data_IF_104693043089
#
_entry.id   IF_104693043089
#
_cell.length_a   1.000
_cell.length_b   1.000
_cell.length_c   1.000
_cell.angle_alpha   90.00
_cell.angle_beta   90.00
_cell.angle_gamma   90.00
#
_symmetry.space_group_name_H-M   'P 1'
#
loop_
_entity.id
_entity.type
_entity.pdbx_description
1 polymer ?
#
# COMPACT_ATOMS: atom_id res chain seq x y z
N UNK A 1 -2.58 -14.64 -12.91
CA UNK A 1 -1.65 -14.83 -12.27
C UNK A 1 -1.64 -15.49 -10.83
N UNK A 2 -0.76 -16.45 -11.19
CA UNK A 2 -1.03 -17.40 -10.14
C UNK A 2 -0.46 -16.99 -8.51
N UNK A 3 -1.29 -17.37 -7.24
CA UNK A 3 -1.53 -17.15 -6.15
C UNK A 3 0.44 -17.66 -5.34
N UNK A 4 0.90 -18.08 -6.12
CA UNK A 4 2.00 -18.11 -5.36
C UNK A 4 3.14 -16.72 -5.26
N UNK A 5 3.06 -16.34 -6.65
CA UNK A 5 3.73 -14.59 -6.64
C UNK A 5 3.52 -13.73 -5.78
N UNK A 6 1.62 -14.07 -5.26
CA UNK A 6 1.53 -12.96 -4.63
C UNK A 6 2.01 -13.62 -2.75
N UNK A 7 2.10 -14.26 -2.66
CA UNK A 7 2.51 -15.04 -1.30
C UNK A 7 4.04 -14.22 -1.56
N UNK A 8 4.82 -14.54 -2.33
CA UNK A 8 6.36 -13.86 -2.67
C UNK A 8 6.86 -12.63 -2.51
N UNK A 9 5.45 -11.78 -2.64
CA UNK A 9 5.42 -10.18 -2.22
C UNK A 9 4.90 -9.70 -0.93
N UNK A 10 3.83 -10.89 -0.46
CA UNK A 10 2.67 -10.77 0.77
C UNK A 10 3.85 -10.95 2.05
N UNK A 11 4.66 -12.23 1.84
CA UNK A 11 5.07 -12.88 3.17
C UNK A 11 6.78 -12.06 3.14
N UNK A 12 7.42 -11.11 2.99
CA UNK A 12 8.58 -10.67 3.14
C UNK A 12 8.13 -9.19 3.63
N UNK A 13 6.70 -8.80 3.19
CA UNK A 13 6.06 -7.47 3.54
C UNK A 13 5.79 -7.42 4.76
N UNK A 14 4.69 -9.09 5.07
CA UNK A 14 4.51 -9.43 6.54
C UNK A 14 5.67 -9.99 7.63
N UNK A 15 6.49 -10.19 7.24
CA UNK A 15 7.92 -10.91 8.11
C UNK A 15 8.44 -9.33 8.00
N UNK A 16 8.15 -8.02 7.70
CA UNK A 16 9.10 -6.96 8.19
C UNK A 16 8.29 -6.30 8.92
N UNK A 17 7.32 -6.53 9.30
CA UNK A 17 6.03 -5.86 10.07
C UNK A 17 6.32 -6.69 11.65
N UNK A 18 6.08 -7.52 11.67
CA UNK A 18 6.80 -8.81 12.34
C UNK A 18 7.86 -8.56 13.03
N UNK A 19 8.84 -8.86 12.53
CA UNK A 19 10.32 -8.47 13.18
C UNK A 19 10.34 -7.40 13.79
N UNK A 20 9.96 -6.06 12.92
CA UNK A 20 10.06 -4.66 13.15
C UNK A 20 9.51 -4.41 14.84
N UNK A 21 8.22 -5.21 14.38
CA UNK A 21 6.97 -5.25 16.19
C UNK A 21 7.43 -5.72 17.04
N UNK A 22 8.56 -6.85 16.95
CA UNK A 22 9.10 -7.62 17.81
C UNK A 22 10.55 -7.22 18.58
N UNK A 23 11.39 -6.61 17.61
CA UNK A 23 12.09 -5.81 18.31
C UNK A 23 11.91 -4.22 18.60
N UNK A 24 10.71 -3.77 18.21
CA UNK A 24 10.67 -2.38 18.43
C UNK A 24 11.67 -0.93 18.54
N UNK A 25 12.18 -1.31 17.52
CA UNK A 25 13.55 -0.01 17.40
C UNK A 25 13.18 0.88 16.84
N UNK A 26 13.62 1.90 18.26
CA UNK A 26 13.79 3.09 18.48
C UNK A 26 14.07 4.36 16.76
N UNK A 27 13.53 5.08 16.54
CA UNK A 27 14.26 5.74 15.24
C UNK A 27 13.77 6.94 15.25
N UNK A 28 14.24 8.06 14.70
CA UNK A 28 14.03 9.56 14.87
C UNK A 28 12.40 9.58 13.71
N UNK A 29 11.62 11.31 14.53
CA UNK A 29 10.44 11.59 14.07
C UNK A 29 10.66 11.87 13.11
N UNK A 30 11.47 12.25 12.06
CA UNK A 30 12.23 12.90 10.59
C UNK A 30 12.26 11.52 9.62
N UNK A 31 12.51 9.96 10.00
CA UNK A 31 12.54 9.25 9.60
C UNK A 31 10.99 8.55 8.88
N UNK A 32 9.92 9.13 9.98
CA UNK A 32 8.68 8.66 10.43
C UNK A 32 7.85 9.59 9.22
N UNK A 33 8.49 10.34 9.34
CA UNK A 33 7.66 11.82 8.20
C UNK A 33 8.08 11.24 6.53
N UNK A 34 9.04 10.85 6.29
CA UNK A 34 9.96 10.23 5.20
C UNK A 34 9.04 8.69 4.78
N UNK A 35 8.65 8.37 5.67
CA UNK A 35 7.49 6.57 5.55
C UNK A 35 6.58 7.20 4.77
N UNK A 36 5.66 7.88 5.76
CA UNK A 36 4.70 8.62 4.99
C UNK A 36 4.45 8.71 3.89
N UNK A 37 5.96 9.80 3.73
CA UNK A 37 5.99 10.76 2.30
C UNK A 37 6.07 9.83 0.90
N UNK A 38 6.63 8.26 1.34
CA UNK A 38 7.32 6.92 0.64
C UNK A 38 5.81 6.49 0.50
N UNK A 39 4.90 6.01 1.01
CA UNK A 39 3.95 5.84 0.99
C UNK A 39 2.62 6.85 0.37
N UNK A 40 2.66 7.83 0.23
CA UNK A 40 1.76 8.50 -0.46
C UNK A 40 2.44 8.80 -1.78
N UNK A 41 3.60 9.18 -2.32
CA UNK A 41 4.06 9.13 -3.59
C UNK A 41 4.59 7.32 -4.10
N UNK A 42 4.04 6.46 -3.41
CA UNK A 42 4.24 5.02 -4.58
C UNK A 42 2.82 4.59 -4.02
N UNK A 43 2.22 5.39 -3.64
CA UNK A 43 0.36 5.11 -3.70
C UNK A 43 -0.56 5.64 -4.82
N UNK A 44 0.17 7.01 -5.11
CA UNK A 44 -0.04 7.97 -6.26
C UNK A 44 0.24 7.65 -7.46
N UNK A 45 1.08 6.76 -7.66
CA UNK A 45 1.86 6.92 -8.93
C UNK A 45 1.51 5.27 -9.19
N UNK A 46 0.87 4.52 -8.39
CA UNK A 46 0.08 2.87 -8.41
C UNK A 46 -1.07 3.47 -8.64
N UNK A 47 -1.98 4.52 -8.17
CA UNK A 47 -2.97 4.43 -8.65
C UNK A 47 -3.62 5.48 -10.35
N UNK A 48 -2.11 6.34 -10.50
CA UNK A 48 -2.03 7.04 -11.43
C UNK A 48 -2.26 6.29 -12.83
N UNK A 49 -0.83 4.88 -12.57
CA UNK A 49 -1.46 4.20 -13.89
C UNK A 49 -2.33 3.05 -13.96
N UNK A 50 -3.09 2.87 -12.36
CA UNK A 50 -3.78 2.42 -12.97
C UNK A 50 -5.37 2.66 -13.26
N UNK A 51 -5.51 4.19 -12.52
CA UNK A 51 -6.75 4.52 -13.44
C UNK A 51 -6.91 4.95 -14.95
N UNK A 52 -5.46 5.51 -15.55
CA UNK A 52 -4.92 5.91 -16.19
C UNK A 52 -5.29 5.22 -17.61
N UNK A 53 -5.27 3.41 -17.25
CA UNK A 53 -5.35 2.00 -18.00
C UNK A 53 -6.99 1.66 -17.87
N UNK A 54 -7.53 1.90 -18.09
CA UNK A 54 -9.56 0.90 -17.58
C UNK A 54 -9.44 -0.40 -17.28
N UNK A 55 -8.00 -0.90 -18.50
CA UNK A 55 -8.08 -2.39 -18.83
C UNK A 55 -7.63 -2.96 -17.47
N UNK A 56 -6.64 -2.27 -16.64
CA UNK A 56 -5.79 -2.90 -15.19
C UNK A 56 -6.62 -3.09 -14.08
N UNK A 57 -8.15 -2.18 -14.22
CA UNK A 57 -9.58 -2.76 -13.43
C UNK A 57 -9.49 -4.01 -13.33
N UNK A 58 -9.38 -4.99 -14.65
CA UNK A 58 -9.99 -6.50 -14.31
C UNK A 58 -8.82 -6.91 -13.72
N UNK A 59 -7.52 -6.79 -13.74
CA UNK A 59 -6.13 -7.06 -13.08
C UNK A 59 -6.48 -6.70 -11.46
N UNK A 60 -6.93 -6.14 -10.74
CA UNK A 60 -6.77 -5.56 -9.26
C UNK A 60 -7.40 -6.37 -8.68
N UNK A 61 -6.27 -6.15 -7.66
CA UNK A 61 -7.01 -7.38 -6.31
C UNK A 61 -7.42 -7.20 -5.75
N UNK A 62 -7.32 -6.11 -4.92
CA UNK A 62 -8.10 -5.16 -4.12
C UNK A 62 -9.56 -4.59 -4.75
N UNK A 63 -10.44 -5.70 -4.26
CA UNK A 63 -11.95 -5.56 -5.01
C UNK A 63 -12.71 -4.05 -4.44
N UNK A 64 -12.14 -3.60 -3.42
CA UNK A 64 -12.63 -2.26 -3.33
C UNK A 64 -12.68 -1.40 -4.37
N UNK A 65 -11.09 -1.16 -4.54
CA UNK A 65 -10.60 -0.04 -5.43
C UNK A 65 -11.43 -0.32 -7.20
N UNK A 66 -12.16 -1.37 -7.83
CA UNK A 66 -12.65 -1.14 -9.01
C UNK A 66 -14.28 -1.10 -8.45
N UNK A 67 -14.45 -1.14 -7.27
CA UNK A 67 -15.91 -0.82 -6.75
C UNK A 67 -16.27 0.53 -6.52
N UNK A 68 -15.06 1.21 -6.19
CA UNK A 68 -14.99 2.85 -5.98
C UNK A 68 -14.87 3.14 -7.44
N UNK A 69 -14.24 2.76 -8.31
CA UNK A 69 -13.69 3.46 -9.57
C UNK A 69 -15.36 3.27 -10.40
N UNK A 70 -15.62 2.14 -10.42
CA UNK A 70 -17.16 1.84 -10.94
C UNK A 70 -18.64 2.53 -9.89
N UNK A 71 -18.21 3.78 -9.12
CA UNK A 71 -19.11 4.27 -7.96
C UNK A 71 -18.64 5.34 -8.05
N UNK A 72 -17.70 6.10 -8.14
CA UNK A 72 -17.16 7.00 -7.89
C UNK A 72 -16.58 8.19 -8.82
N UNK A 73 -15.56 7.24 -10.19
CA UNK A 73 -14.94 7.33 -11.01
C UNK A 73 -13.36 7.37 -10.73
N UNK A 74 -12.50 8.29 -11.80
CA UNK A 74 -11.42 7.64 -11.74
C UNK A 74 -10.13 9.04 -11.15
N UNK A 75 -11.48 10.08 -10.91
CA UNK A 75 -10.70 10.90 -10.23
C UNK A 75 -10.92 10.59 -8.36
N UNK A 76 -12.27 10.67 -8.23
CA UNK A 76 -12.59 10.45 -6.37
C UNK A 76 -12.13 9.26 -5.54
N UNK A 77 -11.94 8.00 -6.27
CA UNK A 77 -12.28 6.30 -6.34
C UNK A 77 -10.52 6.51 -5.38
N UNK A 78 -9.29 6.87 -6.27
CA UNK A 78 -7.96 7.28 -5.51
C UNK A 78 -8.07 7.56 -4.30
N UNK A 79 -8.83 8.67 -3.91
CA UNK A 79 -8.78 9.72 -2.52
C UNK A 79 -9.46 8.72 -1.83
N UNK A 80 -10.38 8.18 -1.86
CA UNK A 80 -11.41 7.73 -1.02
C UNK A 80 -10.79 5.85 -0.32
N UNK A 81 -10.00 5.21 -1.14
CA UNK A 81 -8.91 4.55 -1.05
C UNK A 81 -7.99 4.40 -0.32
N UNK A 82 -6.85 5.86 -0.56
CA UNK A 82 -6.03 6.66 0.14
C UNK A 82 -6.19 6.62 1.84
N UNK A 83 -7.56 6.95 1.83
CA UNK A 83 -8.35 7.27 3.42
C UNK A 83 -8.70 6.07 3.92
N UNK A 84 -8.72 4.98 3.41
CA UNK A 84 -9.05 3.53 3.79
C UNK A 84 -7.86 3.15 4.14
N UNK A 85 -6.52 3.22 3.16
CA UNK A 85 -5.66 2.59 3.69
C UNK A 85 -4.52 3.24 4.64
N UNK A 86 -5.01 4.54 4.95
CA UNK A 86 -4.51 5.20 5.97
C UNK A 86 -4.81 5.11 7.21
N UNK A 87 -6.57 4.62 7.22
CA UNK A 87 -7.01 4.34 8.50
C UNK A 87 -6.55 3.15 8.76
N UNK A 88 -6.04 1.80 7.73
CA UNK A 88 -5.85 0.95 8.29
C UNK A 88 -3.99 0.85 9.00
N UNK A 89 -3.70 1.38 8.22
CA UNK A 89 -2.16 2.30 8.31
C UNK A 89 -1.91 2.53 9.55
N UNK A 90 -2.95 3.07 10.40
CA UNK A 90 -3.19 3.83 11.51
C UNK A 90 -3.20 2.91 12.55
N UNK A 91 -4.49 1.78 12.08
CA UNK A 91 -4.94 0.63 13.22
C UNK A 91 -3.99 -0.69 12.92
N UNK A 92 -3.36 -0.50 12.18
CA UNK A 92 -2.32 -2.22 11.97
C UNK A 92 -1.60 -2.55 13.77
N UNK A 93 -0.62 -1.03 13.78
CA UNK A 93 0.03 -1.38 15.18
C UNK A 93 -0.48 -2.37 16.48
N UNK A 94 -2.14 -1.95 16.38
CA UNK A 94 -2.75 -2.49 17.59
C UNK A 94 -2.77 -3.71 17.65
N UNK A 95 -2.55 -4.64 16.11
CA UNK A 95 -2.32 -6.11 16.28
C UNK A 95 -1.05 -6.69 17.03
N UNK A 96 -0.28 -5.46 17.15
CA UNK A 96 1.10 -6.18 17.74
C UNK A 96 1.68 -5.49 19.41
N UNK A 97 1.17 -4.21 19.43
CA UNK A 97 1.41 -3.05 20.47
C UNK A 97 0.35 -2.09 20.82
N UNK A 98 -0.02 -2.59 21.98
CA UNK A 98 -1.51 -1.99 22.66
C UNK A 98 -1.61 -0.12 22.56
N UNK A 99 -0.05 1.03 22.41
CA UNK A 99 -0.29 2.05 21.86
C UNK A 99 0.51 2.24 20.62
N UNK A 100 -0.66 3.50 20.11
CA UNK A 100 -0.31 3.89 18.90
C UNK A 100 0.62 5.02 19.00
N UNK A 101 1.94 4.85 18.42
CA UNK A 101 2.85 5.23 18.56
C UNK A 101 2.90 5.96 16.57
N UNK A 102 3.01 7.43 16.67
CA UNK A 102 3.10 8.06 15.19
C UNK A 102 4.41 7.04 14.30
N UNK A 103 5.40 6.73 15.01
CA UNK A 103 6.83 6.19 14.29
C UNK A 103 5.77 4.79 14.18
N UNK A 104 5.17 3.87 14.88
CA UNK A 104 4.64 2.84 14.32
C UNK A 104 4.23 2.79 13.49
N UNK A 105 3.44 3.50 12.88
CA UNK A 105 2.40 3.61 11.93
C UNK A 105 3.01 4.14 10.57
N UNK A 106 3.87 4.92 10.76
CA UNK A 106 5.11 5.19 9.58
C UNK A 106 6.07 3.66 9.29
N UNK A 107 5.90 2.87 10.40
CA UNK A 107 6.63 1.36 9.08
C UNK A 107 5.42 1.11 8.36
N UNK A 108 4.37 0.63 9.20
CA UNK A 108 3.31 0.18 8.38
C UNK A 108 3.07 1.06 6.89
N UNK A 109 3.14 2.09 7.18
CA UNK A 109 2.96 3.21 5.85
C UNK A 109 3.67 2.91 4.65
N UNK A 110 5.49 2.82 5.43
CA UNK A 110 6.71 2.29 4.46
C UNK A 110 6.22 0.93 3.74
N UNK A 111 5.79 -0.04 4.50
CA UNK A 111 5.52 -1.22 3.80
C UNK A 111 4.39 -1.32 2.71
N UNK A 112 3.29 -0.61 3.31
CA UNK A 112 2.35 -0.34 2.56
C UNK A 112 2.84 0.37 0.82
N UNK A 113 3.69 1.35 1.14
CA UNK A 113 4.37 1.81 0.19
C UNK A 113 4.81 1.34 -0.67
N UNK A 114 5.56 0.63 -0.35
CA UNK A 114 6.92 -1.01 -1.13
C UNK A 114 5.96 -1.78 -1.92
N UNK A 115 4.47 -1.63 -1.32
CA UNK A 115 3.77 -3.04 -1.71
C UNK A 115 2.83 -2.25 -3.36
N UNK A 116 2.63 -0.78 -3.07
CA UNK A 116 2.32 -0.18 -4.73
C UNK A 116 3.46 -0.06 -5.23
N UNK A 117 4.55 0.33 -4.80
CA UNK A 117 5.87 0.39 -5.82
C UNK A 117 6.10 -0.79 -6.42
N UNK A 118 5.66 -2.03 -6.17
CA UNK A 118 5.43 -3.25 -6.58
C UNK A 118 4.58 -3.41 -7.28
N UNK A 119 2.93 -2.72 -7.35
CA UNK A 119 1.90 -2.97 -7.82
C UNK A 119 1.78 -2.05 -9.17
N UNK A 120 2.67 -0.60 -8.96
CA UNK A 120 3.07 -0.10 -9.88
C UNK A 120 3.86 -0.89 -11.18
N UNK A 121 5.45 -1.72 -10.94
CA UNK A 121 5.90 -2.23 -11.10
C UNK A 121 5.22 -3.28 -12.09
N UNK A 122 3.94 -3.90 -11.86
CA UNK A 122 3.51 -5.16 -12.14
C UNK A 122 2.75 -4.34 -13.18
N UNK A 123 1.78 -3.35 -13.20
CA UNK A 123 0.94 -2.80 -13.84
C UNK A 123 2.29 -2.01 -14.97
N UNK A 124 2.83 -1.50 -14.79
CA UNK A 124 3.83 -1.23 -16.20
C UNK A 124 4.49 -2.61 -16.60
N UNK A 125 4.47 -3.27 -16.04
CA UNK A 125 4.80 -4.51 -17.37
C UNK A 125 3.63 -5.36 -18.15
N UNK A 126 2.69 -5.41 -17.49
CA UNK A 126 1.36 -5.64 -18.12
C UNK A 126 1.12 -4.20 -19.25
N UNK A 127 1.00 -3.16 -19.25
CA UNK A 127 1.12 -2.53 -20.48
C UNK A 127 2.22 -2.41 -21.35
N UNK A 128 3.41 -2.51 -20.98
CA UNK A 128 4.78 -2.93 -21.97
C UNK A 128 4.53 -3.93 -22.54
N UNK A 129 3.60 -4.58 -22.02
CA UNK A 129 3.61 -6.09 -22.92
C UNK A 129 2.41 -6.16 -23.79
N UNK A 130 1.12 -5.26 -24.17
CA UNK A 130 0.13 -5.05 -24.42
C UNK A 130 -0.17 -4.43 -25.83
#
# INVERSE_FOLDING_TARGET
MSIFLDLRTAIPLAGCLATYFYFHPSFPIEISFAFWGVFAFFYFLDARITVCNSHLMGYEKNIIFPALYKRYGPKISPIIQCGIEIFIIILLPFFFITKIGFSDSSVVALVFGLSHLLGYYSNKKIIDAS
#
